data_IF_687935374040
#
_entry.id   IF_687935374040
#
_cell.length_a   1.000
_cell.length_b   1.000
_cell.length_c   1.000
_cell.angle_alpha   90.00
_cell.angle_beta   90.00
_cell.angle_gamma   90.00
#
_symmetry.space_group_name_H-M   'P 1'
#
loop_
_entity.id
_entity.type
_entity.pdbx_description
1 polymer ?
#
# COMPACT_ATOMS: atom_id res chain seq x y z
N UNK A 1 -5.43 67.70 -6.82
CA UNK A 1 -6.22 66.92 -5.86
C UNK A 1 -6.15 65.68 -5.22
N UNK A 2 -5.68 65.22 -4.18
CA UNK A 2 -5.56 63.77 -3.84
C UNK A 2 -6.96 62.46 -4.21
N UNK A 3 -6.15 61.60 -4.78
CA UNK A 3 -6.80 60.01 -4.73
C UNK A 3 -5.86 59.24 -4.27
N UNK A 4 -5.52 58.73 -3.29
CA UNK A 4 -6.65 57.23 -2.80
C UNK A 4 -5.80 55.96 -3.30
N UNK A 5 -5.55 55.53 -2.63
CA UNK A 5 -4.39 54.33 -2.99
C UNK A 5 -5.17 52.86 -3.36
N UNK A 6 -3.71 51.98 -3.75
CA UNK A 6 -4.52 50.74 -3.29
C UNK A 6 -3.48 49.83 -2.74
N UNK A 7 -3.40 49.39 -1.45
CA UNK A 7 -3.19 48.77 -0.75
C UNK A 7 -2.63 47.31 -1.50
N UNK A 8 -1.24 46.83 -1.58
CA UNK A 8 -0.75 45.54 -2.46
C UNK A 8 -0.88 44.67 -1.20
N UNK A 9 -2.43 44.30 -1.12
CA UNK A 9 -2.76 43.25 -0.54
C UNK A 9 -1.99 41.59 -0.90
N UNK A 10 -0.81 41.12 -0.25
CA UNK A 10 -0.12 39.44 -0.46
C UNK A 10 -1.23 38.56 0.34
N UNK A 11 -1.90 38.24 -0.58
CA UNK A 11 -2.43 36.76 -0.64
C UNK A 11 -1.35 35.90 -0.21
N UNK A 12 -1.01 35.43 0.24
CA UNK A 12 -0.16 34.47 1.09
C UNK A 12 -1.29 33.39 0.78
N UNK A 13 -1.86 32.23 0.10
CA UNK A 13 -2.57 31.43 0.00
C UNK A 13 -1.66 29.94 0.55
N UNK A 14 -1.29 29.75 2.16
CA UNK A 14 -1.25 28.98 2.33
C UNK A 14 -2.37 27.69 2.36
N UNK A 15 -1.89 26.94 1.39
CA UNK A 15 -3.22 25.56 0.90
C UNK A 15 -2.16 24.63 2.28
N UNK A 16 -2.82 24.95 3.17
CA UNK A 16 -2.42 23.37 4.05
C UNK A 16 -2.89 22.46 3.73
N UNK A 17 -2.77 21.82 2.86
CA UNK A 17 -3.30 20.26 2.55
C UNK A 17 -3.28 19.53 3.63
N UNK A 18 -4.30 19.47 4.62
CA UNK A 18 -4.35 18.29 5.44
C UNK A 18 -4.10 17.29 5.03
N UNK A 19 -2.65 16.64 5.71
CA UNK A 19 -2.58 15.39 5.93
C UNK A 19 -3.65 14.49 6.43
N UNK A 20 -4.14 13.70 5.38
CA UNK A 20 -5.44 13.25 6.31
C UNK A 20 -4.87 12.26 7.28
N UNK A 21 -5.11 12.47 8.49
CA UNK A 21 -5.34 11.42 9.23
C UNK A 21 -5.15 9.89 8.82
N UNK A 22 -4.33 9.46 8.42
CA UNK A 22 -4.19 8.20 7.64
C UNK A 22 -4.34 7.07 8.62
N UNK A 23 -5.95 7.07 8.03
CA UNK A 23 -6.23 5.85 9.20
C UNK A 23 -5.19 4.70 9.60
N UNK A 24 -4.63 4.01 10.27
CA UNK A 24 -3.48 3.20 10.13
C UNK A 24 -4.00 1.87 9.99
N UNK A 25 -5.39 1.86 9.73
CA UNK A 25 -5.70 0.06 9.65
C UNK A 25 -7.24 0.12 8.50
N UNK A 26 -6.82 1.12 7.40
CA UNK A 26 -7.21 1.34 6.19
C UNK A 26 -6.47 1.00 4.71
N UNK A 27 -6.48 -0.50 4.35
CA UNK A 27 -5.81 -0.65 3.37
C UNK A 27 -6.28 -0.17 1.81
N UNK A 28 -7.14 0.39 1.65
CA UNK A 28 -7.77 0.99 0.59
C UNK A 28 -6.78 2.20 -0.12
N UNK A 29 -6.68 2.01 -0.98
CA UNK A 29 -5.22 2.35 -1.78
C UNK A 29 -4.36 1.75 -3.08
N UNK A 30 -3.64 2.74 -3.49
CA UNK A 30 -2.44 1.96 -4.08
C UNK A 30 -1.07 2.13 -3.26
N UNK A 31 -0.39 0.63 -3.51
CA UNK A 31 0.46 -0.04 -2.70
C UNK A 31 1.93 -0.09 -3.86
N UNK A 32 3.04 0.72 -3.72
CA UNK A 32 4.01 0.66 -5.17
C UNK A 32 5.16 -0.25 -4.22
N UNK A 33 5.45 -1.39 -4.71
CA UNK A 33 6.30 -2.78 -4.37
C UNK A 33 8.20 -2.32 -4.21
N UNK A 34 8.05 -2.33 -3.51
CA UNK A 34 9.50 -1.97 -2.73
C UNK A 34 10.47 -3.37 -2.53
N UNK A 35 9.86 -4.47 -2.08
CA UNK A 35 11.08 -5.22 -2.20
C UNK A 35 9.87 -6.64 -1.68
N UNK A 36 11.30 -8.21 -1.93
CA UNK A 36 10.56 -9.19 -2.09
C UNK A 36 11.89 -9.66 -1.44
N UNK A 37 11.39 -10.43 0.44
CA UNK A 37 12.64 -11.40 0.88
C UNK A 37 12.03 -12.88 0.90
N UNK A 38 12.45 -13.79 0.72
CA UNK A 38 12.25 -15.28 0.80
C UNK A 38 12.79 -15.94 -0.21
N UNK A 39 12.60 -16.91 -0.73
CA UNK A 39 12.49 -18.01 -1.35
C UNK A 39 13.25 -18.56 -0.87
N UNK A 40 14.00 -20.05 -1.02
CA UNK A 40 15.22 -21.33 -0.50
C UNK A 40 16.37 -20.53 -0.05
N UNK A 41 16.70 -18.99 -0.81
CA UNK A 41 18.18 -18.45 -0.39
C UNK A 41 17.95 -17.46 -0.16
N UNK A 42 16.83 -16.78 0.45
CA UNK A 42 16.70 -15.78 1.29
C UNK A 42 16.66 -14.65 0.63
N UNK A 43 16.30 -14.73 -0.81
CA UNK A 43 16.79 -13.63 -2.01
C UNK A 43 16.01 -12.19 -2.06
N UNK A 44 16.69 -11.42 -2.46
CA UNK A 44 15.91 -9.77 -1.99
C UNK A 44 15.92 -9.55 -3.44
N UNK A 45 14.28 -9.47 -3.88
CA UNK A 45 13.70 -9.03 -5.04
C UNK A 45 13.72 -7.36 -5.12
N UNK A 46 14.16 -6.68 -5.87
CA UNK A 46 13.62 -5.11 -5.46
C UNK A 46 13.09 -4.88 -7.50
N UNK A 47 12.63 -4.09 -7.64
CA UNK A 47 12.24 -3.25 -8.93
C UNK A 47 13.32 -3.43 -9.80
N UNK A 48 15.05 -2.67 -9.37
CA UNK A 48 15.91 -2.57 -9.42
C UNK A 48 16.40 -3.95 -10.05
N UNK A 49 16.45 -4.84 -9.70
CA UNK A 49 16.90 -5.82 -9.67
C UNK A 49 16.14 -7.18 -10.90
N UNK A 50 15.01 -7.06 -10.81
CA UNK A 50 14.31 -7.95 -11.53
C UNK A 50 13.86 -6.87 -12.84
N UNK A 51 14.41 -5.71 -12.93
CA UNK A 51 14.00 -4.66 -13.97
C UNK A 51 12.63 -5.20 -14.26
N UNK A 52 11.22 -4.75 -13.50
CA UNK A 52 9.90 -4.27 -13.73
C UNK A 52 9.70 -3.93 -12.46
N UNK A 53 8.21 -3.26 -12.42
CA UNK A 53 7.67 -2.90 -10.73
C UNK A 53 6.30 -3.54 -11.19
N UNK A 54 6.01 -3.52 -9.57
CA UNK A 54 4.49 -4.26 -8.74
C UNK A 54 4.04 -3.55 -8.44
N UNK A 55 2.64 -3.23 -8.52
CA UNK A 55 1.79 -1.79 -7.58
C UNK A 55 0.41 -3.19 -7.30
N UNK A 56 -0.37 -3.00 -6.04
CA UNK A 56 -1.25 -3.26 -5.57
C UNK A 56 -2.47 -2.26 -5.89
N UNK A 57 -3.78 -2.80 -5.79
CA UNK A 57 -4.85 -1.68 -5.21
C UNK A 57 -5.34 -2.68 -4.86
N UNK A 58 -6.29 -1.76 -3.45
CA UNK A 58 -7.15 -1.92 -2.90
C UNK A 58 -8.52 -0.98 -3.32
N UNK A 59 -9.49 -1.77 -3.81
CA UNK A 59 -10.60 -0.78 -3.59
C UNK A 59 -11.41 -1.55 -2.29
N UNK A 60 -12.51 -0.67 -2.23
CA UNK A 60 -13.95 -1.43 -1.26
C UNK A 60 -13.75 -2.80 -1.25
N UNK A 61 -13.70 -3.47 -2.62
CA UNK A 61 -14.37 -4.02 -2.96
C UNK A 61 -13.08 -5.81 -3.99
N UNK A 62 -12.64 -4.58 -4.24
CA UNK A 62 -11.17 -5.77 -5.37
C UNK A 62 -9.40 -5.24 -5.25
N UNK A 63 -9.42 -6.68 -4.97
CA UNK A 63 -7.71 -6.35 -4.84
C UNK A 63 -7.22 -6.72 -6.36
N UNK A 64 -5.97 -5.83 -6.76
CA UNK A 64 -5.94 -5.84 -7.88
C UNK A 64 -3.98 -5.86 -8.18
N UNK A 65 -3.44 -6.53 -8.78
CA UNK A 65 -1.88 -6.65 -8.83
C UNK A 65 -1.42 -6.11 -10.50
N UNK A 66 -0.74 -5.41 -10.85
CA UNK A 66 0.06 -4.73 -11.75
C UNK A 66 1.31 -5.34 -12.09
N UNK A 67 1.85 -5.32 -13.11
CA UNK A 67 3.05 -5.70 -13.17
C UNK A 67 3.77 -4.60 -14.70
N UNK A 68 4.84 -3.84 -14.66
CA UNK A 68 4.82 -2.57 -15.23
C UNK A 68 3.47 -2.23 -15.86
N UNK A 69 2.49 -1.61 -14.90
CA UNK A 69 1.00 -0.87 -15.30
C UNK A 69 0.29 -1.63 -16.32
N UNK A 70 1.00 -3.02 -16.22
CA UNK A 70 -0.02 -4.20 -16.85
C UNK A 70 -1.24 -5.08 -15.11
N UNK A 71 -2.22 -4.91 -15.67
CA UNK A 71 -3.27 -5.84 -14.82
C UNK A 71 -2.57 -7.03 -15.05
N UNK A 72 -2.48 -7.82 -13.99
CA UNK A 72 -2.06 -9.40 -14.22
C UNK A 72 -3.08 -9.82 -13.04
N UNK A 73 -3.43 -9.25 -12.43
CA UNK A 73 -4.78 -10.11 -11.35
C UNK A 73 -6.00 -9.08 -10.63
N UNK A 74 -6.88 -9.41 -10.67
CA UNK A 74 -8.16 -9.26 -10.33
C UNK A 74 -9.21 -9.61 -9.87
N UNK A 75 -9.37 -9.64 -8.66
CA UNK A 75 -10.35 -10.61 -7.89
C UNK A 75 -10.86 -9.95 -6.60
N UNK A 76 -12.08 -10.68 -6.08
CA UNK A 76 -12.19 -9.63 -5.26
C UNK A 76 -12.18 -10.32 -3.79
N UNK A 77 -11.64 -9.52 -2.53
CA UNK A 77 -11.81 -10.47 -1.41
C UNK A 77 -11.69 -9.80 -0.15
N UNK A 78 -11.45 -10.66 0.51
CA UNK A 78 -12.23 -10.50 2.25
C UNK A 78 -10.77 -9.88 3.06
N UNK A 79 -11.02 -9.51 3.98
CA UNK A 79 -9.72 -9.10 4.78
C UNK A 79 -10.48 -9.62 6.57
N UNK A 80 -9.74 -10.63 7.18
CA UNK A 80 -10.42 -10.88 8.67
C UNK A 80 -9.26 -10.38 9.79
N UNK A 81 -9.57 -9.53 10.20
CA UNK A 81 -8.79 -9.00 11.15
C UNK A 81 -8.72 -10.28 12.51
N UNK A 82 -7.24 -10.57 12.59
CA UNK A 82 -6.59 -11.26 13.87
C UNK A 82 -5.52 -10.72 14.75
N UNK A 83 -6.38 -10.80 16.01
CA UNK A 83 -5.70 -9.99 17.27
C UNK A 83 -4.99 -11.31 17.94
N UNK A 84 -3.51 -11.68 17.77
CA UNK A 84 -2.47 -12.58 18.13
C UNK A 84 -1.37 -12.20 19.47
N UNK A 85 -1.92 -12.65 20.27
CA UNK A 85 -1.32 -12.20 21.68
C UNK A 85 0.74 -12.35 21.73
N UNK A 86 1.13 -12.74 20.32
CA UNK A 86 2.27 -13.02 20.34
C UNK A 86 3.01 -12.41 19.10
N UNK A 87 2.47 -11.88 18.29
CA UNK A 87 2.78 -11.40 16.69
C UNK A 87 1.74 -9.99 16.63
N UNK A 88 0.81 -9.63 17.40
CA UNK A 88 0.13 -8.54 17.21
C UNK A 88 -0.95 -8.57 16.24
N UNK A 89 -1.06 -7.52 15.73
CA UNK A 89 -2.46 -7.19 14.93
C UNK A 89 -2.02 -7.66 13.35
N UNK A 90 -2.53 -8.31 12.76
CA UNK A 90 -2.48 -8.68 11.22
C UNK A 90 -4.13 -9.18 10.51
N UNK A 91 -4.08 -9.00 9.31
CA UNK A 91 -5.01 -9.47 8.67
C UNK A 91 -4.83 -10.69 7.65
N UNK A 92 -6.13 -11.68 8.09
CA UNK A 92 -5.97 -12.33 6.43
C UNK A 92 -7.05 -12.04 5.28
N UNK A 93 -6.17 -12.07 4.19
CA UNK A 93 -6.34 -12.02 3.35
C UNK A 93 -6.90 -12.65 2.47
N UNK A 94 -8.26 -12.82 1.70
CA UNK A 94 -8.59 -14.08 1.05
C UNK A 94 -9.22 -13.35 0.06
N UNK A 95 -9.44 -14.14 -1.75
CA UNK A 95 -9.47 -13.85 -2.67
C UNK A 95 -10.73 -14.40 -2.86
N UNK A 96 -11.66 -14.51 -4.07
CA UNK A 96 -12.67 -15.16 -4.78
C UNK A 96 -11.69 -16.14 -5.29
N UNK A 97 -10.35 -15.82 -6.00
CA UNK A 97 -9.77 -16.72 -6.84
C UNK A 97 -8.99 -17.94 -6.22
N UNK A 98 -8.83 -17.86 -4.66
CA UNK A 98 -7.72 -18.73 -3.84
C UNK A 98 -6.62 -17.99 -3.31
N UNK A 99 -6.55 -17.34 -3.59
CA UNK A 99 -4.69 -16.59 -3.34
C UNK A 99 -5.24 -16.11 -1.70
N UNK A 100 -4.07 -16.26 -1.04
CA UNK A 100 -4.51 -16.04 0.42
C UNK A 100 -3.06 -15.57 0.95
N UNK A 101 -3.29 -14.33 1.63
CA UNK A 101 -2.09 -13.72 2.06
C UNK A 101 -2.34 -13.06 3.61
N UNK A 102 -1.24 -13.32 4.18
CA UNK A 102 -1.25 -12.93 5.81
C UNK A 102 -0.85 -10.97 5.38
N UNK A 103 -1.58 -10.07 5.68
CA UNK A 103 -1.54 -8.54 5.77
C UNK A 103 -0.96 -8.05 6.73
N UNK A 104 0.13 -6.99 6.94
CA UNK A 104 0.83 -6.56 8.06
C UNK A 104 0.89 -5.04 7.40
N UNK A 105 -0.32 -3.72 8.38
CA UNK A 105 -0.08 -2.57 8.28
C UNK A 105 -0.20 -1.80 8.99
N UNK A 106 1.32 -1.13 8.83
CA UNK A 106 1.50 0.60 9.99
C UNK A 106 1.98 1.15 8.80
N UNK A 107 0.50 2.30 9.00
CA UNK A 107 0.70 3.46 8.54
C UNK A 107 0.25 3.67 6.70
N UNK A 108 1.91 3.90 6.34
CA UNK A 108 2.37 3.99 4.93
C UNK A 108 2.67 2.91 4.08
N UNK A 109 3.11 1.73 5.13
CA UNK A 109 3.72 0.40 5.06
C UNK A 109 2.84 -0.64 4.84
N UNK A 110 2.89 -1.42 3.82
CA UNK A 110 2.02 -2.89 3.85
C UNK A 110 3.53 -4.31 3.72
N UNK A 111 2.67 -5.58 4.38
CA UNK A 111 3.66 -5.98 4.33
C UNK A 111 2.24 -7.64 3.71
N UNK A 112 3.27 -7.84 2.54
CA UNK A 112 2.29 -8.58 2.05
C UNK A 112 2.86 -9.98 2.50
N UNK A 113 2.17 -11.22 2.96
CA UNK A 113 3.08 -12.41 3.66
C UNK A 113 2.64 -13.73 2.63
N UNK A 114 3.07 -14.57 1.84
CA UNK A 114 2.90 -15.55 1.32
C UNK A 114 2.77 -17.07 2.22
N UNK A 115 1.50 -17.59 2.65
CA UNK A 115 1.65 -18.42 3.57
C UNK A 115 2.59 -19.83 3.24
N UNK A 116 2.91 -19.75 3.00
CA UNK A 116 4.36 -20.81 2.47
C UNK A 116 5.57 -21.10 3.54
N UNK A 117 6.89 -22.39 3.64
CA UNK A 117 7.33 -22.45 4.28
C UNK A 117 8.94 -21.53 3.52
N UNK A 118 9.06 -21.88 2.16
CA UNK A 118 9.96 -20.70 0.85
C UNK A 118 9.31 -20.17 0.22
N UNK A 119 8.68 -19.17 0.79
CA UNK A 119 7.56 -18.35 0.23
C UNK A 119 8.25 -16.84 0.56
N UNK A 120 7.79 -15.54 -0.40
CA UNK A 120 8.15 -14.07 -0.05
C UNK A 120 7.25 -13.60 0.74
N UNK A 121 8.13 -12.12 1.84
CA UNK A 121 7.34 -11.85 2.45
C UNK A 121 7.54 -10.31 1.16
N UNK A 122 6.30 -9.56 0.85
CA UNK A 122 6.33 -8.27 -0.34
C UNK A 122 6.07 -7.47 0.77
N UNK A 123 7.10 -6.17 0.37
CA UNK A 123 7.12 -4.99 0.94
C UNK A 123 6.84 -3.89 -0.32
N UNK A 124 5.19 -3.18 0.69
CA UNK A 124 4.46 -2.31 0.05
C UNK A 124 4.91 -0.77 0.27
N UNK A 125 4.72 0.13 -0.23
CA UNK A 125 4.18 1.67 0.42
C UNK A 125 3.33 2.90 -0.63
N UNK A 126 3.07 3.53 0.24
CA UNK A 126 1.90 4.37 -0.06
C UNK A 126 1.97 5.89 -0.09
#
# INVERSE_FOLDING_TARGET
MKYFGLLFLILICTSCSKEGQHDSTNVVGEWRWISSIGGIGGWTLTPKTEGFTKKLKFTDHDFLMFKNDTLIESTVYSLNEINDSTRGKFFLLKSSNGLQYELVLQQSKLELIESCYDCYVHFYER
#
